data_IF_448260513067
#
_entry.id   IF_448260513067
#
_cell.length_a   1.000
_cell.length_b   1.000
_cell.length_c   1.000
_cell.angle_alpha   90.00
_cell.angle_beta   90.00
_cell.angle_gamma   90.00
#
_symmetry.space_group_name_H-M   'P 1'
#
loop_
_entity.id
_entity.type
_entity.pdbx_description
1 polymer ?
#
# COMPACT_ATOMS: atom_id res chain seq x y z
N UNK A 1 10.60 0.77 0.77
CA UNK A 1 9.61 1.76 1.52
C UNK A 1 8.58 1.85 0.51
N UNK A 2 8.92 2.85 -0.42
CA UNK A 2 7.45 2.75 -1.33
C UNK A 2 6.86 1.75 -1.91
N UNK A 3 7.31 1.10 -2.10
CA UNK A 3 6.39 -0.17 -2.75
C UNK A 3 4.91 -0.61 -2.08
N UNK A 4 6.04 -0.86 -0.53
CA UNK A 4 5.04 -1.09 0.53
C UNK A 4 3.67 -0.58 0.71
N UNK A 5 3.65 0.68 0.48
CA UNK A 5 2.59 1.51 0.74
C UNK A 5 1.27 1.03 -0.63
N UNK A 6 2.19 0.69 -1.54
CA UNK A 6 1.07 0.63 -3.09
C UNK A 6 0.77 -0.69 -2.90
N UNK A 7 1.52 -1.74 -2.08
CA UNK A 7 0.71 -2.62 -1.52
C UNK A 7 -0.54 -3.04 -1.21
N UNK A 8 -0.13 -2.00 0.14
CA UNK A 8 -0.67 -2.22 1.43
C UNK A 8 -2.53 -1.04 0.68
N UNK A 9 -2.34 0.11 -0.02
CA UNK A 9 -3.15 0.43 -0.34
C UNK A 9 -3.93 -0.55 -1.14
N UNK A 10 -3.32 -1.69 -1.94
CA UNK A 10 -3.81 -1.91 -2.67
C UNK A 10 -4.86 -3.61 -1.85
N UNK A 11 -3.83 -3.68 -0.85
CA UNK A 11 -4.86 -4.64 -0.07
C UNK A 11 -6.05 -3.97 0.71
N UNK A 12 -6.20 -2.86 0.94
CA UNK A 12 -6.91 -2.23 1.74
C UNK A 12 -8.26 -2.19 0.49
N UNK A 13 -8.24 -1.98 -0.90
CA UNK A 13 -9.19 -1.48 -1.90
C UNK A 13 -9.67 -2.80 -2.12
N UNK A 14 -9.35 -3.96 -2.51
CA UNK A 14 -9.29 -5.56 -2.14
C UNK A 14 -10.34 -6.00 -0.69
N UNK A 15 -9.80 -5.62 0.15
CA UNK A 15 -10.44 -5.92 1.71
C UNK A 15 -11.67 -4.80 1.33
N UNK A 16 -11.87 -3.61 1.42
CA UNK A 16 -13.30 -2.66 1.22
C UNK A 16 -14.04 -3.29 0.42
N UNK A 17 -13.24 -3.49 -0.55
CA UNK A 17 -14.38 -4.31 -2.07
C UNK A 17 -14.86 -5.48 -1.55
N UNK A 18 -14.80 -6.69 -0.89
CA UNK A 18 -14.50 -7.65 -0.80
C UNK A 18 -15.50 -8.26 0.32
N UNK A 19 -15.24 -7.10 1.21
CA UNK A 19 -15.56 -7.37 2.68
C UNK A 19 -16.23 -6.62 3.60
N UNK A 20 -15.97 -5.13 3.34
CA UNK A 20 -16.81 -3.98 3.97
C UNK A 20 -18.32 -3.30 2.95
N UNK A 21 -18.26 -3.94 1.84
CA UNK A 21 -19.78 -3.78 1.23
C UNK A 21 -20.46 -4.77 1.16
N UNK A 22 -20.70 -5.53 1.47
CA UNK A 22 -21.15 -6.79 1.48
C UNK A 22 -22.71 -6.02 2.02
N UNK A 23 -23.64 -5.19 0.92
CA UNK A 23 -25.13 -5.22 1.48
C UNK A 23 -25.76 -6.72 1.56
N UNK A 24 -26.63 -6.81 2.49
CA UNK A 24 -27.41 -7.75 2.62
C UNK A 24 -28.44 -7.12 1.79
N UNK A 25 -28.88 -7.94 0.76
CA UNK A 25 -29.67 -7.52 -0.30
C UNK A 25 -30.04 -7.09 -1.42
N UNK A 26 -28.21 -6.30 -1.49
CA UNK A 26 -28.19 -5.78 -3.26
C UNK A 26 -27.92 -7.03 -3.89
N UNK A 27 -28.50 -6.33 -5.57
CA UNK A 27 -27.83 -7.65 -6.51
C UNK A 27 -26.46 -7.84 -6.53
N UNK A 28 -26.01 -8.79 -6.63
CA UNK A 28 -24.53 -9.49 -6.93
C UNK A 28 -24.04 -8.39 -7.15
N UNK A 29 -22.39 -8.12 -7.23
CA UNK A 29 -21.69 -6.81 -7.33
C UNK A 29 -21.31 -7.20 -8.81
N UNK A 30 -21.70 -6.24 -9.84
CA UNK A 30 -21.38 -6.89 -11.16
C UNK A 30 -19.76 -6.88 -11.53
N UNK A 31 -19.10 -7.96 -12.46
CA UNK A 31 -17.79 -7.47 -12.35
C UNK A 31 -17.46 -6.43 -12.86
N UNK A 32 -18.41 -5.53 -13.41
CA UNK A 32 -17.70 -4.03 -14.10
C UNK A 32 -17.68 -3.45 -12.57
N UNK A 33 -18.40 -3.96 -12.14
CA UNK A 33 -18.48 -2.15 -10.97
C UNK A 33 -17.34 -2.47 -10.36
N UNK A 34 -16.78 -3.97 -10.12
CA UNK A 34 -15.29 -4.04 -9.24
C UNK A 34 -14.20 -3.99 -10.50
N UNK A 35 -14.43 -3.96 -11.63
CA UNK A 35 -13.37 -3.36 -12.63
C UNK A 35 -13.41 -2.04 -12.44
N UNK A 36 -14.11 -0.95 -12.34
CA UNK A 36 -14.16 0.56 -11.97
C UNK A 36 -13.49 0.90 -10.88
N UNK A 37 -13.90 0.07 -9.49
CA UNK A 37 -13.29 0.32 -8.14
C UNK A 37 -11.84 -0.15 -8.31
N UNK A 38 -11.34 -1.16 -8.70
CA UNK A 38 -10.02 -1.93 -9.09
C UNK A 38 -8.86 -0.25 -9.37
N UNK A 39 -7.76 -0.37 -8.63
CA UNK A 39 -7.29 0.57 -8.33
C UNK A 39 -6.20 -0.10 -9.80
N UNK A 40 -6.18 0.78 -11.10
CA UNK A 40 -6.09 0.02 -12.58
C UNK A 40 -4.74 0.48 -12.62
N UNK A 41 -3.84 1.32 -12.01
CA UNK A 41 -2.49 1.71 -11.78
C UNK A 41 -1.92 0.22 -11.64
N UNK A 42 -2.35 -0.83 -10.35
CA UNK A 42 -1.76 -1.88 -10.36
C UNK A 42 -1.36 -3.18 -11.45
N UNK A 43 -2.63 -3.12 -12.46
CA UNK A 43 -2.67 -3.65 -13.72
C UNK A 43 -1.63 -3.36 -14.33
N UNK A 44 -0.90 -2.23 -14.27
CA UNK A 44 0.01 -1.64 -14.73
C UNK A 44 0.89 -2.10 -14.21
N UNK A 45 1.61 -2.09 -13.10
CA UNK A 45 2.77 -2.38 -12.59
C UNK A 45 2.88 -3.75 -12.57
N UNK A 46 2.03 -4.43 -12.52
CA UNK A 46 2.14 -6.13 -12.94
C UNK A 46 2.68 -6.16 -14.13
N UNK A 47 1.78 -6.16 -15.27
CA UNK A 47 2.12 -6.06 -16.74
C UNK A 47 3.69 -5.64 -16.85
N UNK A 48 3.81 -4.11 -16.59
CA UNK A 48 5.68 -3.40 -16.85
C UNK A 48 6.38 -4.54 -15.49
N UNK A 49 5.99 -5.53 -14.54
CA UNK A 49 6.55 -6.27 -14.12
C UNK A 49 6.90 -7.85 -14.68
N UNK A 50 6.04 -7.70 -15.29
CA UNK A 50 6.07 -8.58 -16.02
C UNK A 50 6.91 -8.87 -17.82
N UNK A 51 6.78 -7.64 -18.18
CA UNK A 51 7.29 -7.27 -19.37
C UNK A 51 8.92 -7.04 -18.79
N UNK A 52 9.32 -6.30 -17.88
CA UNK A 52 10.95 -6.11 -17.33
C UNK A 52 11.48 -7.87 -17.33
N UNK A 53 10.40 -8.57 -16.45
CA UNK A 53 11.08 -9.65 -16.17
C UNK A 53 11.40 -10.97 -17.11
N UNK A 54 10.31 -10.81 -18.20
CA UNK A 54 10.26 -11.64 -19.00
C UNK A 54 10.48 -11.70 -20.72
N UNK A 55 10.75 -9.97 -20.98
CA UNK A 55 11.51 -9.65 -21.93
C UNK A 55 12.59 -8.75 -22.18
N UNK A 56 12.87 -7.66 -21.17
CA UNK A 56 14.19 -6.89 -20.85
C UNK A 56 15.39 -7.53 -20.18
N UNK A 57 14.58 -8.03 -18.95
CA UNK A 57 16.02 -9.12 -18.57
C UNK A 57 16.69 -10.20 -19.02
N UNK A 58 15.88 -10.86 -20.22
CA UNK A 58 16.68 -11.93 -20.92
C UNK A 58 17.75 -10.78 -22.98
N UNK A 59 17.32 -9.67 -22.76
CA UNK A 59 17.28 -9.21 -23.54
C UNK A 59 18.41 -8.10 -23.22
N UNK A 60 18.85 -7.50 -22.59
CA UNK A 60 19.28 -6.64 -22.00
C UNK A 60 20.10 -6.94 -20.71
N UNK A 61 20.33 -8.06 -20.07
CA UNK A 61 20.79 -8.27 -19.49
C UNK A 61 20.30 -7.83 -17.99
N UNK A 62 20.26 -8.09 -16.56
CA UNK A 62 19.98 -7.88 -15.38
C UNK A 62 20.62 -6.78 -15.00
N UNK A 63 22.11 -6.79 -14.96
CA UNK A 63 22.71 -5.48 -14.50
C UNK A 63 22.53 -3.84 -15.27
N UNK A 64 21.87 -4.38 -16.61
CA UNK A 64 21.42 -2.80 -17.57
C UNK A 64 20.00 -2.66 -16.82
N UNK A 65 19.23 -3.50 -16.76
CA UNK A 65 17.63 -3.47 -16.19
C UNK A 65 18.31 -2.76 -14.57
N UNK A 66 18.87 -3.30 -14.16
CA UNK A 66 18.91 -2.90 -12.59
C UNK A 66 19.25 -1.05 -12.48
N UNK A 67 20.18 -0.81 -13.22
CA UNK A 67 20.56 0.56 -13.75
C UNK A 67 19.50 1.25 -14.22
N UNK A 68 19.33 1.12 -14.98
CA UNK A 68 17.77 1.96 -15.36
C UNK A 68 16.98 2.10 -14.47
N UNK A 69 16.22 0.91 -13.39
CA UNK A 69 15.15 1.12 -12.35
C UNK A 69 16.10 2.00 -11.57
N UNK A 70 17.03 2.33 -11.38
CA UNK A 70 17.81 2.33 -10.10
C UNK A 70 17.14 4.37 -10.63
N UNK A 71 17.83 4.71 -11.69
CA UNK A 71 17.62 5.94 -12.25
C UNK A 71 15.96 6.28 -12.36
N UNK A 72 14.90 5.41 -12.38
CA UNK A 72 14.13 5.50 -12.82
C UNK A 72 12.95 6.08 -11.22
N UNK A 73 13.79 5.25 -9.94
CA UNK A 73 13.17 5.32 -9.08
C UNK A 73 13.41 6.67 -8.44
N UNK A 74 14.10 7.86 -8.76
CA UNK A 74 14.29 8.94 -8.59
C UNK A 74 12.70 9.48 -9.01
N UNK A 75 13.17 9.29 -10.19
CA UNK A 75 11.77 10.49 -10.98
C UNK A 75 10.19 9.81 -10.49
N UNK A 76 10.23 8.51 -10.33
CA UNK A 76 9.30 8.35 -9.44
C UNK A 76 8.64 8.99 -8.23
N UNK A 77 10.11 9.74 -7.39
CA UNK A 77 10.13 10.35 -6.07
C UNK A 77 9.43 11.52 -6.47
N UNK A 78 10.07 12.06 -7.29
CA UNK A 78 9.64 13.59 -7.78
C UNK A 78 7.91 13.39 -8.58
N UNK A 79 7.61 12.75 -9.03
CA UNK A 79 6.55 12.57 -9.69
C UNK A 79 5.52 12.52 -8.54
N UNK A 80 5.78 11.67 -7.85
CA UNK A 80 4.66 11.25 -6.48
C UNK A 80 4.89 12.48 -5.53
N UNK A 81 6.52 13.37 -5.33
CA UNK A 81 6.34 14.71 -4.16
C UNK A 81 5.53 15.69 -4.96
N UNK A 82 5.61 15.84 -6.72
CA UNK A 82 4.35 16.66 -7.10
C UNK A 82 3.11 16.13 -6.95
N UNK A 83 2.64 14.92 -7.22
CA UNK A 83 1.59 14.40 -7.01
C UNK A 83 0.65 15.20 -5.60
N UNK A 84 1.39 14.41 -4.39
CA UNK A 84 1.05 14.97 -3.27
C UNK A 84 1.32 16.27 -3.07
N UNK A 85 1.93 16.94 -3.75
CA UNK A 85 1.58 18.87 -3.20
C UNK A 85 0.42 18.94 -4.04
N UNK A 86 0.22 18.73 -5.26
CA UNK A 86 -1.15 19.02 -5.98
C UNK A 86 -2.26 18.50 -4.68
N UNK A 87 -1.93 17.25 -4.41
CA UNK A 87 -3.64 17.26 -3.36
C UNK A 87 -3.18 17.72 -2.32
N UNK A 88 -2.61 18.25 -1.86
CA UNK A 88 -2.48 18.82 -0.88
C UNK A 88 -2.50 20.39 -1.01
N UNK A 89 -2.18 21.04 -2.30
CA UNK A 89 -3.08 22.24 -2.71
C UNK A 89 -4.65 22.69 -3.12
N UNK A 90 -5.03 21.35 -3.24
CA UNK A 90 -6.08 20.74 -3.60
C UNK A 90 -7.11 20.99 -2.34
N UNK A 91 -6.46 20.10 -1.16
CA UNK A 91 -6.97 19.94 -0.11
C UNK A 91 -7.69 21.43 0.58
N UNK A 92 -8.77 21.34 0.71
CA UNK A 92 -9.68 22.22 1.77
C UNK A 92 -9.31 21.79 3.39
N UNK A 93 -8.26 22.37 3.76
CA UNK A 93 -7.51 22.34 5.16
C UNK A 93 -8.62 22.60 6.28
N UNK A 94 -10.06 23.34 6.25
CA UNK A 94 -10.77 23.97 6.64
C UNK A 94 -11.60 22.65 6.94
N UNK A 95 -11.93 22.13 5.69
CA UNK A 95 -13.00 21.03 5.75
C UNK A 95 -12.50 19.94 6.79
N UNK A 96 -11.30 19.51 6.03
CA UNK A 96 -10.59 18.69 7.10
C UNK A 96 -10.44 18.99 8.75
N UNK A 97 -10.49 19.63 8.79
CA UNK A 97 -10.34 20.49 10.30
C UNK A 97 -12.07 20.03 10.45
N UNK A 98 -12.22 20.73 9.86
CA UNK A 98 -14.57 20.37 10.69
C UNK A 98 -14.35 18.82 10.64
N UNK A 99 -13.72 17.62 9.81
CA UNK A 99 -14.28 16.65 9.63
C UNK A 99 -13.47 15.86 10.76
N UNK A 100 -12.20 16.31 11.37
CA UNK A 100 -11.27 16.17 12.70
C UNK A 100 -12.06 17.04 13.61
N UNK A 101 -13.00 17.32 13.73
CA UNK A 101 -13.71 17.95 14.63
C UNK A 101 -14.55 17.35 15.41
N UNK A 102 -14.35 16.17 16.41
CA UNK A 102 -15.15 14.95 16.90
C UNK A 102 -14.00 14.18 17.73
N UNK A 103 -12.73 14.60 17.46
CA UNK A 103 -11.54 13.41 18.05
C UNK A 103 -11.75 11.57 17.37
N UNK A 104 -12.82 10.94 17.40
CA UNK A 104 -13.10 10.29 17.00
C UNK A 104 -12.49 9.18 16.19
N UNK A 105 -11.91 9.97 15.15
CA UNK A 105 -11.00 9.51 13.38
C UNK A 105 -9.53 9.03 14.48
N UNK A 106 -9.17 10.40 15.02
CA UNK A 106 -7.91 10.28 16.09
C UNK A 106 -7.68 9.65 17.11
N UNK A 107 -8.67 9.42 17.78
CA UNK A 107 -8.37 8.61 18.62
C UNK A 107 -8.36 6.85 18.20
N UNK A 108 -9.49 6.57 16.99
CA UNK A 108 -9.38 5.39 17.23
C UNK A 108 -8.00 4.71 16.02
N UNK A 109 -7.60 6.08 15.16
CA UNK A 109 -5.88 5.57 14.35
C UNK A 109 -4.96 5.69 15.83
N UNK A 110 -4.99 6.60 17.00
CA UNK A 110 -3.56 5.94 17.72
C UNK A 110 -4.39 4.46 18.45
N UNK A 111 -5.28 4.31 18.48
CA UNK A 111 -5.39 2.97 19.04
C UNK A 111 -5.33 1.70 18.24
N UNK A 112 -5.56 2.34 17.26
CA UNK A 112 -5.16 0.97 15.74
C UNK A 112 -3.50 0.60 16.01
N UNK A 113 -3.00 2.16 15.46
CA UNK A 113 -1.49 2.00 15.94
C UNK A 113 -0.65 1.62 17.03
N UNK A 114 -1.13 2.07 17.98
CA UNK A 114 -1.03 1.47 19.33
C UNK A 114 -0.74 0.32 19.31
N UNK A 115 -1.62 -0.55 18.88
CA UNK A 115 -2.53 -2.44 18.97
C UNK A 115 -1.58 -2.26 17.63
N UNK A 116 -1.35 -2.27 16.75
CA UNK A 116 -0.01 -2.79 15.61
C UNK A 116 1.08 -2.54 16.31
N UNK A 117 1.66 -1.50 16.61
CA UNK A 117 2.92 -1.77 17.59
C UNK A 117 2.89 -2.50 18.52
N UNK A 118 1.94 -2.74 19.41
CA UNK A 118 1.90 -3.68 20.85
C UNK A 118 1.92 -5.47 20.33
N UNK A 119 1.25 -5.79 18.88
CA UNK A 119 1.09 -7.02 18.03
C UNK A 119 2.44 -7.01 17.75
N UNK A 120 2.84 -6.26 16.71
CA UNK A 120 4.69 -6.11 16.39
C UNK A 120 5.53 -6.10 17.53
N UNK A 121 5.90 -5.51 18.34
CA UNK A 121 6.36 -6.05 19.82
C UNK A 121 6.16 -7.26 20.22
N UNK A 122 5.17 -7.60 19.86
CA UNK A 122 4.53 -9.35 20.98
C UNK A 122 4.90 -10.49 19.92
N UNK A 123 5.32 -10.49 18.50
CA UNK A 123 5.81 -11.07 17.68
C UNK A 123 6.81 -11.29 17.65
N UNK A 124 7.49 -9.98 17.91
CA UNK A 124 9.08 -9.76 17.74
C UNK A 124 9.67 -10.46 19.29
N UNK A 125 8.82 -10.52 20.13
CA UNK A 125 9.29 -11.29 21.47
C UNK A 125 9.20 -12.08 21.35
N UNK A 126 7.73 -12.56 20.99
CA UNK A 126 7.75 -14.04 20.86
C UNK A 126 9.42 -14.79 19.81
N UNK A 127 9.19 -14.54 18.48
CA UNK A 127 10.18 -14.69 17.98
C UNK A 127 11.58 -14.30 18.73
N UNK A 128 12.00 -13.64 19.16
CA UNK A 128 13.46 -13.76 19.54
C UNK A 128 13.67 -13.95 21.58
N UNK A 129 12.56 -14.58 22.06
CA UNK A 129 12.52 -14.70 23.61
C UNK A 129 12.96 -15.77 23.77
N UNK A 130 13.88 -16.96 22.74
CA UNK A 130 14.16 -17.60 23.09
C UNK A 130 13.33 -19.42 23.74
N UNK A 131 12.17 -19.17 23.88
CA UNK A 131 11.29 -20.14 24.50
C UNK A 131 10.58 -21.26 23.49
N UNK A 132 10.55 -20.53 21.95
CA UNK A 132 10.16 -21.49 20.92
C UNK A 132 11.05 -21.45 19.67
N UNK A 133 11.86 -20.75 19.43
CA UNK A 133 12.70 -20.55 18.49
C UNK A 133 14.33 -20.10 19.00
N UNK A 134 15.52 -20.90 18.30
CA UNK A 134 16.87 -20.94 18.77
C UNK A 134 16.48 -19.19 18.31
N UNK A 135 17.32 -18.67 19.67
CA UNK A 135 17.96 -16.95 19.23
C UNK A 135 19.04 -17.70 17.98
N UNK A 136 18.99 -16.65 16.81
CA UNK A 136 19.99 -16.64 15.67
C UNK A 136 21.26 -15.94 16.78
N UNK A 137 22.39 -17.21 16.72
CA UNK A 137 23.77 -16.65 17.34
C UNK A 137 24.48 -15.69 15.60
N UNK A 138 24.46 -14.53 15.78
CA UNK A 138 25.32 -13.43 14.82
C UNK A 138 26.63 -13.62 14.65
#
# INVERSE_FOLDING_TARGET
QNMLIGAIAFGIAIFWVTSVEKKPGAPTPTLNELWVRFPKFVLGFVAASLLVSFVFVPLMGLENVQGLLKQTKNYRGWLFCIAFLSIGLESNFRVLAQQMRGGKPMILYIVGQSFNLLLTLAVVWLMLSGNFFPVPEL
#
